data_IF_399793483033
#
_entry.id   IF_399793483033
#
_cell.length_a   1.000
_cell.length_b   1.000
_cell.length_c   1.000
_cell.angle_alpha   90.00
_cell.angle_beta   90.00
_cell.angle_gamma   90.00
#
_symmetry.space_group_name_H-M   'P 1'
#
loop_
_entity.id
_entity.type
_entity.pdbx_description
1 polymer ?
#
# COMPACT_ATOMS: atom_id res chain seq x y z
N UNK A 1 -3.92 10.74 -16.76
CA UNK A 1 -2.66 10.22 -16.04
C UNK A 1 -1.61 10.94 -16.29
N UNK A 2 -1.36 11.73 -14.93
CA UNK A 2 0.00 12.09 -15.18
C UNK A 2 0.58 10.88 -13.86
N UNK A 3 1.60 10.66 -14.51
CA UNK A 3 2.16 9.56 -14.04
C UNK A 3 3.58 9.63 -12.74
N UNK A 4 3.59 10.75 -13.12
CA UNK A 4 4.34 11.51 -11.73
C UNK A 4 3.54 11.63 -10.28
N UNK A 5 2.41 12.19 -10.20
CA UNK A 5 1.68 11.83 -9.62
C UNK A 5 0.76 10.94 -9.04
N UNK A 6 1.13 9.27 -10.05
CA UNK A 6 0.66 8.17 -9.71
C UNK A 6 1.90 7.52 -8.22
N UNK A 7 3.50 7.88 -9.70
CA UNK A 7 4.37 7.19 -8.91
C UNK A 7 4.28 8.22 -7.20
N UNK A 8 4.43 8.96 -7.51
CA UNK A 8 4.93 9.61 -6.09
C UNK A 8 3.52 9.98 -5.09
N UNK A 9 2.27 9.49 -5.32
CA UNK A 9 1.20 9.10 -4.63
C UNK A 9 1.57 7.78 -3.94
N UNK A 10 1.50 6.43 -4.75
CA UNK A 10 2.43 5.27 -4.09
C UNK A 10 3.63 5.06 -3.49
N UNK A 11 4.31 6.06 -3.67
CA UNK A 11 5.80 5.77 -2.65
C UNK A 11 5.15 6.71 -1.64
N UNK A 12 4.55 7.45 -1.35
CA UNK A 12 4.35 8.10 -0.20
C UNK A 12 3.56 7.06 0.87
N UNK A 13 2.39 6.60 0.07
CA UNK A 13 1.69 5.59 0.37
C UNK A 13 2.05 4.33 1.78
N UNK A 14 3.37 3.78 0.86
CA UNK A 14 4.55 3.13 1.73
C UNK A 14 5.07 3.55 2.95
N UNK A 15 4.67 4.99 2.99
CA UNK A 15 5.09 5.38 4.52
C UNK A 15 4.27 5.90 5.03
N UNK A 16 3.06 6.40 4.65
CA UNK A 16 2.09 6.44 5.32
C UNK A 16 0.60 6.05 4.98
N UNK A 17 -0.51 5.94 5.90
CA UNK A 17 -1.58 5.71 5.15
C UNK A 17 -2.21 6.45 4.14
N UNK A 18 -3.30 5.66 3.49
CA UNK A 18 -3.86 5.99 2.78
C UNK A 18 -4.25 6.96 2.44
N UNK A 19 -5.31 7.61 3.38
CA UNK A 19 -6.08 9.11 3.99
C UNK A 19 -5.05 10.26 4.75
N UNK A 20 -4.11 9.80 4.83
CA UNK A 20 -3.22 10.83 5.63
C UNK A 20 -2.16 11.41 3.94
N UNK A 21 -2.03 10.67 3.22
CA UNK A 21 -1.52 10.81 2.22
C UNK A 21 -2.03 11.24 1.23
N UNK A 22 -3.53 11.13 1.12
CA UNK A 22 -4.09 11.70 -0.11
C UNK A 22 -3.99 13.15 0.36
N UNK A 23 -4.01 13.66 1.48
CA UNK A 23 -4.73 14.91 2.29
C UNK A 23 -3.22 15.58 1.72
N UNK A 24 -2.36 15.06 2.13
CA UNK A 24 -0.65 15.39 1.99
C UNK A 24 -0.43 16.06 0.70
N UNK A 25 -0.81 15.22 -0.32
CA UNK A 25 -0.86 15.12 -1.68
C UNK A 25 -1.42 15.93 -2.71
N UNK A 26 -2.78 16.48 -1.79
CA UNK A 26 -4.08 16.68 -2.37
C UNK A 26 -3.35 18.59 -2.89
N UNK A 27 -2.55 18.75 -2.04
CA UNK A 27 -2.25 20.12 -2.08
C UNK A 27 -1.29 20.62 -2.62
N UNK A 28 -0.57 19.53 -3.86
CA UNK A 28 0.73 19.58 -4.57
C UNK A 28 0.03 18.99 -6.22
N UNK A 29 -1.09 18.94 -6.23
CA UNK A 29 -1.64 18.08 -7.52
C UNK A 29 -3.50 18.32 -7.56
N UNK A 30 -3.61 19.32 -8.49
CA UNK A 30 -5.25 19.22 -9.08
C UNK A 30 -5.76 17.75 -10.00
N UNK A 31 -5.04 16.80 -9.78
CA UNK A 31 -5.47 15.41 -10.83
C UNK A 31 -5.87 14.70 -9.60
N UNK A 32 -7.24 14.95 -8.55
CA UNK A 32 -7.86 13.66 -7.53
C UNK A 32 -8.10 12.32 -8.23
N UNK A 33 -8.39 12.18 -9.28
CA UNK A 33 -8.60 10.76 -9.86
C UNK A 33 -7.25 10.26 -9.72
N UNK A 34 -6.10 10.55 -9.79
CA UNK A 34 -4.65 10.43 -10.50
C UNK A 34 -4.26 9.81 -8.57
N UNK A 35 -4.84 10.69 -7.94
CA UNK A 35 -4.06 11.10 -7.02
C UNK A 35 -4.61 9.74 -6.20
N UNK A 36 -6.60 9.73 -5.87
CA UNK A 36 -7.42 8.66 -5.18
C UNK A 36 -6.57 6.83 -5.50
N UNK A 37 -6.86 7.29 -6.91
CA UNK A 37 -6.34 6.00 -7.74
C UNK A 37 -4.71 5.56 -6.97
N UNK A 38 -3.46 6.13 -7.09
CA UNK A 38 -2.07 6.09 -6.51
C UNK A 38 -2.29 5.78 -5.03
N UNK A 39 -3.03 6.63 -3.86
CA UNK A 39 -3.15 6.49 -2.80
C UNK A 39 -3.48 5.17 -2.18
N UNK A 40 -4.61 4.58 -3.38
CA UNK A 40 -5.33 3.04 -2.51
C UNK A 40 -4.27 1.97 -3.16
N UNK A 41 -3.78 1.95 -4.23
CA UNK A 41 -3.25 0.93 -4.51
C UNK A 41 -1.71 1.20 -4.07
N UNK A 42 -1.51 2.21 -3.59
CA UNK A 42 0.27 2.07 -3.02
C UNK A 42 0.10 1.54 -1.94
N UNK A 43 -0.98 1.96 -1.17
CA UNK A 43 -1.25 1.08 0.42
C UNK A 43 -1.31 -0.27 0.54
N UNK A 44 -1.61 -0.84 -0.68
CA UNK A 44 -1.63 -2.16 -0.29
C UNK A 44 -0.37 -3.37 -0.12
N UNK A 45 0.82 -2.40 -0.52
CA UNK A 45 2.07 -2.68 0.27
C UNK A 45 2.32 -2.58 1.72
N UNK A 46 1.04 -2.29 2.67
CA UNK A 46 1.53 -1.57 3.85
C UNK A 46 0.63 -2.84 5.16
N UNK A 47 0.94 -3.72 5.88
CA UNK A 47 0.45 -3.92 6.76
C UNK A 47 -1.09 -4.11 7.38
N UNK A 48 -0.89 -2.54 7.64
CA UNK A 48 -2.27 -1.13 8.45
C UNK A 48 -2.59 -1.55 7.54
N UNK A 49 -3.04 -1.87 6.55
CA UNK A 49 -3.71 -1.03 5.43
C UNK A 49 -5.44 -1.55 5.48
N UNK A 50 -5.13 -2.79 6.32
CA UNK A 50 -6.57 -3.83 5.97
C UNK A 50 -6.70 -4.66 7.15
N UNK A 51 -7.89 -4.47 7.80
CA UNK A 51 -8.58 -4.87 8.95
C UNK A 51 -8.96 -6.37 8.88
N UNK A 52 -8.36 -7.35 7.69
CA UNK A 52 -8.55 -8.63 7.48
C UNK A 52 -7.12 -9.21 7.75
N UNK A 53 -5.84 -8.18 7.70
CA UNK A 53 -4.56 -8.89 7.33
C UNK A 53 -4.38 -8.58 9.16
N UNK A 54 -5.18 -8.05 9.80
CA UNK A 54 -5.00 -7.88 11.24
C UNK A 54 -5.75 -8.85 12.09
N UNK A 55 -7.07 -9.93 11.03
CA UNK A 55 -7.90 -10.85 11.97
C UNK A 55 -6.85 -11.74 11.18
N UNK A 56 -6.10 -11.84 10.10
CA UNK A 56 -5.26 -13.16 9.94
C UNK A 56 -3.97 -13.10 11.09
N UNK A 57 -3.38 -11.84 11.35
CA UNK A 57 -2.66 -11.70 12.22
C UNK A 57 -2.94 -12.44 13.57
N UNK A 58 -4.28 -12.06 13.96
CA UNK A 58 -5.34 -12.31 15.53
C UNK A 58 -5.11 -14.11 15.37
N UNK A 59 -5.05 -14.58 14.17
CA UNK A 59 -5.47 -16.22 14.25
C UNK A 59 -4.12 -17.08 14.11
N UNK A 60 -3.58 -16.23 13.10
CA UNK A 60 -1.69 -16.89 13.55
C UNK A 60 -1.52 -16.81 14.85
N UNK A 61 -1.16 -15.64 15.39
CA UNK A 61 -0.58 -15.26 16.74
C UNK A 61 -1.55 -16.16 17.97
N UNK A 62 -2.75 -17.09 17.70
CA UNK A 62 -2.85 -18.11 18.56
C UNK A 62 -2.61 -18.98 18.22
N UNK A 63 -2.28 -19.60 17.23
CA UNK A 63 -1.25 -20.91 16.80
C UNK A 63 0.36 -20.69 16.78
N UNK A 64 1.13 -19.45 16.67
CA UNK A 64 2.16 -19.46 16.80
C UNK A 64 2.41 -17.74 17.69
N UNK A 65 3.36 -17.93 18.59
CA UNK A 65 3.68 -16.99 18.62
C UNK A 65 4.44 -15.72 18.21
N UNK A 66 5.11 -16.06 17.05
CA UNK A 66 6.11 -14.81 16.61
C UNK A 66 5.33 -14.06 15.20
N UNK A 67 5.10 -12.74 16.34
CA UNK A 67 4.19 -12.02 15.23
C UNK A 67 5.40 -11.65 14.00
N UNK A 68 6.53 -11.66 14.49
CA UNK A 68 8.19 -11.05 13.25
C UNK A 68 7.67 -11.71 12.58
N UNK A 69 7.74 -13.01 12.21
CA UNK A 69 7.60 -14.01 11.16
C UNK A 69 6.63 -13.58 10.23
N UNK A 70 5.20 -13.71 10.71
CA UNK A 70 4.00 -13.37 9.92
C UNK A 70 4.20 -12.02 9.45
N UNK A 71 4.64 -11.03 10.21
CA UNK A 71 4.59 -9.70 9.93
C UNK A 71 5.51 -9.67 8.84
N UNK A 72 6.89 -10.21 8.74
CA UNK A 72 7.57 -10.34 7.62
C UNK A 72 7.12 -11.15 6.57
N UNK A 73 6.96 -12.31 6.55
CA UNK A 73 6.19 -12.70 5.41
C UNK A 73 4.78 -11.75 4.37
N UNK A 74 4.10 -11.53 5.41
CA UNK A 74 3.24 -10.85 5.11
C UNK A 74 3.46 -9.39 3.81
N UNK A 75 4.43 -8.49 4.07
CA UNK A 75 5.17 -7.60 4.21
C UNK A 75 6.23 -8.00 2.57
N UNK A 76 6.67 -9.33 2.63
CA UNK A 76 7.12 -9.86 1.24
C UNK A 76 6.23 -10.01 0.29
N UNK A 77 5.17 -10.99 0.96
CA UNK A 77 4.29 -11.03 -0.32
C UNK A 77 3.39 -10.09 -1.18
N UNK A 78 3.30 -8.86 0.19
CA UNK A 78 2.25 -7.69 -0.57
C UNK A 78 3.15 -6.87 -1.35
N UNK A 79 4.54 -6.46 -1.17
CA UNK A 79 5.38 -6.03 -1.94
C UNK A 79 5.62 -6.59 -3.04
N UNK A 80 6.05 -7.76 -3.04
CA UNK A 80 5.94 -8.78 -4.50
C UNK A 80 4.86 -8.74 -5.43
N UNK A 81 3.69 -8.54 -4.83
CA UNK A 81 1.95 -8.37 -5.55
C UNK A 81 2.43 -6.72 -5.83
N UNK A 82 2.80 -5.76 -5.25
CA UNK A 82 2.69 -4.36 -5.17
C UNK A 82 4.00 -4.38 -6.55
N UNK A 83 5.03 -4.58 -6.49
CA UNK A 83 5.83 -4.65 -8.08
C UNK A 83 5.30 -5.43 -9.10
N UNK A 84 4.61 -6.32 -9.22
CA UNK A 84 3.99 -6.80 -10.33
C UNK A 84 3.03 -6.11 -10.61
N UNK A 85 2.09 -4.98 -10.02
CA UNK A 85 0.91 -4.36 -10.55
C UNK A 85 1.65 -2.93 -10.58
N UNK A 86 2.49 -2.19 -10.60
CA UNK A 86 3.57 -1.44 -10.65
C UNK A 86 4.57 -1.77 -12.01
N UNK A 87 4.56 -2.90 -12.38
CA UNK A 87 5.06 -3.24 -13.80
C UNK A 87 4.05 -3.40 -14.33
N UNK A 88 2.94 -3.82 -14.19
CA UNK A 88 1.95 -3.77 -15.13
C UNK A 88 1.48 -2.40 -15.74
N UNK A 89 1.32 -1.45 -14.88
CA UNK A 89 1.52 -0.30 -15.09
C UNK A 89 2.43 0.29 -15.63
N UNK A 90 3.47 0.25 -15.75
CA UNK A 90 4.68 0.96 -16.33
C UNK A 90 4.59 0.17 -18.26
N UNK A 91 3.85 -0.42 -18.18
CA UNK A 91 3.93 -1.62 -19.33
C UNK A 91 2.89 -1.39 -20.63
N UNK A 92 1.55 -1.04 -19.72
CA UNK A 92 0.29 -0.22 -20.20
C UNK A 92 0.05 0.74 -19.99
#
# INVERSE_FOLDING_TARGET
>A
MNKSVLLTGMLSCQFISNVPSAILLSKFTMDYESLIVAVNIGSLGTLISSLASLITLKHYLKAEKNIVKYILLYTIINMLFLLVLLLYIFIF
#
